data_IF_141616960175
#
_entry.id   IF_141616960175
#
_cell.length_a   1.000
_cell.length_b   1.000
_cell.length_c   1.000
_cell.angle_alpha   90.00
_cell.angle_beta   90.00
_cell.angle_gamma   90.00
#
_symmetry.space_group_name_H-M   'P 1'
#
loop_
_entity.id
_entity.type
_entity.pdbx_description
1 polymer ?
#
# COMPACT_ATOMS: atom_id res chain seq x y z
N UNK A 1 -5.70 12.20 12.88
CA UNK A 1 -4.18 11.98 12.17
C UNK A 1 -2.57 12.42 12.77
N UNK A 2 -1.85 11.79 12.38
CA UNK A 2 -0.51 12.07 12.29
C UNK A 2 -0.17 13.50 11.03
N UNK A 3 0.84 14.01 11.66
CA UNK A 3 1.19 14.90 11.15
C UNK A 3 2.49 13.88 10.25
N UNK A 4 2.73 15.15 8.82
CA UNK A 4 3.90 14.35 7.97
C UNK A 4 5.01 14.24 8.57
N UNK A 5 5.70 15.26 9.69
CA UNK A 5 6.77 15.64 10.83
C UNK A 5 6.59 14.11 11.82
N UNK A 6 5.55 13.83 12.27
CA UNK A 6 5.40 12.90 13.42
C UNK A 6 5.79 11.09 12.34
N UNK A 7 5.08 11.26 11.43
CA UNK A 7 5.05 10.23 10.37
C UNK A 7 7.01 9.87 10.06
N UNK A 8 7.47 11.31 9.50
CA UNK A 8 8.81 10.62 9.39
C UNK A 8 9.53 10.37 10.56
N UNK A 9 9.34 10.80 11.46
CA UNK A 9 10.33 10.29 13.27
C UNK A 9 9.89 9.30 13.34
N UNK A 10 8.67 8.54 13.05
CA UNK A 10 8.12 7.33 13.32
C UNK A 10 8.88 6.13 12.15
N UNK A 11 8.82 6.52 11.32
CA UNK A 11 9.98 5.75 10.20
C UNK A 11 11.62 5.89 10.32
N UNK A 12 11.97 6.89 11.02
CA UNK A 12 13.39 7.03 11.28
C UNK A 12 13.49 6.34 12.43
N UNK A 13 12.86 6.47 13.64
CA UNK A 13 13.07 5.25 14.55
C UNK A 13 13.26 4.23 14.15
N UNK A 14 11.74 3.65 13.37
CA UNK A 14 12.29 2.41 13.47
C UNK A 14 13.06 1.57 12.05
N UNK A 15 14.21 2.86 12.17
CA UNK A 15 15.31 2.14 10.61
C UNK A 15 14.31 1.98 9.18
N UNK A 16 13.03 2.72 9.02
CA UNK A 16 12.68 2.12 7.87
C UNK A 16 13.16 3.40 6.58
N UNK A 17 13.33 4.32 6.85
CA UNK A 17 13.47 5.54 6.62
C UNK A 17 15.02 5.39 7.03
N UNK A 18 16.04 5.77 6.06
CA UNK A 18 17.57 5.93 6.16
C UNK A 18 18.01 7.09 5.07
N UNK A 19 18.56 7.98 5.53
CA UNK A 19 19.38 8.88 4.86
C UNK A 19 20.82 8.07 4.43
N UNK A 20 21.46 8.42 3.58
CA UNK A 20 22.33 7.70 2.96
C UNK A 20 22.65 7.85 0.67
N UNK A 21 23.57 7.35 0.59
CA UNK A 21 24.16 6.99 -1.05
C UNK A 21 23.01 5.44 -1.14
N UNK A 22 22.02 5.75 -2.03
CA UNK A 22 21.39 4.16 -2.07
C UNK A 22 21.36 4.35 -3.99
N UNK A 23 21.81 2.84 -4.54
CA UNK A 23 21.43 2.66 -5.90
C UNK A 23 19.89 1.88 -5.57
N UNK A 24 19.33 2.15 -6.60
CA UNK A 24 17.63 1.78 -6.07
C UNK A 24 18.08 0.72 -7.47
N UNK A 25 16.74 -0.16 -7.07
CA UNK A 25 16.19 -1.55 -8.25
C UNK A 25 15.88 -0.60 -9.60
N UNK A 26 15.59 0.87 -9.99
CA UNK A 26 15.90 1.09 -11.22
C UNK A 26 17.05 1.68 -11.71
N UNK A 27 18.02 1.41 -10.97
CA UNK A 27 19.64 2.07 -11.07
C UNK A 27 19.58 3.74 -11.06
N UNK A 28 18.74 4.40 -10.42
CA UNK A 28 18.82 5.94 -10.25
C UNK A 28 18.98 5.53 -8.65
N UNK A 29 19.78 6.73 -8.53
CA UNK A 29 20.68 6.97 -6.96
C UNK A 29 19.38 8.10 -6.17
N UNK A 30 19.81 7.49 -4.76
CA UNK A 30 18.95 8.28 -4.09
C UNK A 30 19.48 9.07 -2.65
N UNK A 31 19.23 9.82 -1.85
CA UNK A 31 19.32 9.79 -1.01
C UNK A 31 19.11 9.11 0.18
N UNK A 32 17.69 8.90 0.10
CA UNK A 32 16.94 8.63 0.92
C UNK A 32 16.52 6.76 0.41
N UNK A 33 16.36 5.68 1.44
CA UNK A 33 15.88 4.51 0.92
C UNK A 33 14.42 4.52 2.30
N UNK A 34 13.70 3.50 1.82
CA UNK A 34 12.56 3.50 2.78
C UNK A 34 12.38 1.73 2.43
N UNK A 35 12.29 1.47 3.62
CA UNK A 35 12.09 -0.35 3.97
C UNK A 35 11.29 -0.40 4.70
N UNK A 36 9.90 -0.51 4.39
CA UNK A 36 8.33 -0.29 5.36
C UNK A 36 8.12 -1.90 6.11
N UNK A 37 9.24 -2.99 5.94
CA UNK A 37 9.01 -4.05 6.19
C UNK A 37 9.91 -3.58 8.29
N UNK A 38 10.91 -3.20 8.17
CA UNK A 38 11.54 -2.42 9.07
C UNK A 38 10.73 -1.92 10.27
N UNK A 39 9.41 -0.47 10.01
CA UNK A 39 8.36 -0.35 10.82
C UNK A 39 7.66 -1.32 11.01
N UNK A 40 6.98 -2.53 9.87
CA UNK A 40 6.07 -3.19 10.18
C UNK A 40 6.05 -4.12 10.93
N UNK A 41 7.66 -4.66 11.40
CA UNK A 41 8.19 -5.25 12.40
C UNK A 41 7.93 -5.02 13.67
N UNK A 42 7.97 -3.70 13.99
CA UNK A 42 7.13 -3.16 15.64
C UNK A 42 5.41 -3.11 15.03
N UNK A 43 4.71 -3.95 15.61
CA UNK A 43 3.72 -3.93 15.49
C UNK A 43 2.88 -2.50 16.28
N UNK A 44 3.07 -2.73 17.31
CA UNK A 44 2.71 -1.43 18.31
C UNK A 44 3.20 -0.27 17.60
N UNK A 45 4.04 0.26 16.91
CA UNK A 45 4.46 1.38 16.49
C UNK A 45 3.80 1.41 14.78
N UNK A 46 4.08 0.48 14.56
CA UNK A 46 2.86 0.58 12.92
C UNK A 46 1.44 0.67 13.14
N UNK A 47 0.86 0.62 14.06
CA UNK A 47 -0.59 0.64 13.97
C UNK A 47 -0.83 2.22 14.56
N UNK A 48 0.38 3.05 14.93
CA UNK A 48 -0.02 4.42 14.54
C UNK A 48 -0.12 4.99 13.07
N UNK A 49 0.85 4.63 12.61
CA UNK A 49 0.70 4.66 11.37
C UNK A 49 -0.27 4.05 10.51
N UNK A 50 -0.92 2.88 10.88
CA UNK A 50 -1.66 2.63 10.40
C UNK A 50 -3.53 2.72 10.52
N UNK A 51 -2.92 3.41 11.78
CA UNK A 51 -4.41 4.33 12.34
C UNK A 51 -4.23 5.38 11.77
N UNK A 52 -3.44 6.02 11.25
CA UNK A 52 -3.74 7.32 10.79
C UNK A 52 -3.74 6.94 8.98
N UNK A 53 -3.67 6.32 8.53
CA UNK A 53 -3.57 5.95 6.86
C UNK A 53 -4.81 5.68 6.84
N UNK A 54 -5.64 4.74 8.22
CA UNK A 54 -7.05 4.15 7.51
C UNK A 54 -8.01 5.07 7.65
N UNK A 55 -7.93 6.56 8.74
CA UNK A 55 -8.71 7.93 9.22
C UNK A 55 -8.34 8.06 7.79
N UNK A 56 -7.55 8.47 6.72
CA UNK A 56 -7.16 9.05 5.76
C UNK A 56 -8.32 7.98 4.56
N UNK A 57 -7.85 7.25 4.05
CA UNK A 57 -8.71 6.32 3.74
C UNK A 57 -10.43 5.94 3.38
N UNK A 58 -11.16 6.16 4.98
CA UNK A 58 -11.89 6.49 5.55
C UNK A 58 -12.82 7.39 4.90
N UNK A 59 -11.90 8.80 5.34
CA UNK A 59 -12.35 9.42 4.84
C UNK A 59 -12.18 10.30 3.06
N UNK A 60 -11.55 10.01 2.47
CA UNK A 60 -11.68 10.04 1.32
C UNK A 60 -12.32 8.87 0.32
N UNK A 61 -12.33 7.63 0.66
CA UNK A 61 -13.21 6.36 -0.25
C UNK A 61 -14.34 5.77 0.87
N UNK A 62 -15.33 5.73 0.24
CA UNK A 62 -16.93 5.77 0.93
C UNK A 62 -17.51 4.48 0.37
N UNK A 63 -17.83 3.60 1.28
CA UNK A 63 -18.58 2.34 0.63
C UNK A 63 -17.20 1.20 0.52
N UNK A 64 -16.46 1.18 1.19
CA UNK A 64 -15.19 0.03 1.04
C UNK A 64 -15.94 -1.26 1.53
N UNK A 65 -16.00 -2.31 0.06
CA UNK A 65 -15.85 -3.09 0.86
C UNK A 65 -14.47 -4.77 0.68
N UNK A 66 -13.37 -4.27 -0.04
CA UNK A 66 -12.67 -4.97 0.42
C UNK A 66 -11.61 -4.28 0.25
N UNK A 67 -10.01 -4.52 0.71
CA UNK A 67 -8.28 -3.64 0.90
C UNK A 67 -7.96 -5.34 0.03
N UNK A 68 -7.66 -4.71 -1.26
CA UNK A 68 -6.72 -5.83 -1.78
C UNK A 68 -5.01 -4.73 -1.74
N UNK A 69 -4.04 -6.31 -1.52
CA UNK A 69 -2.67 -6.04 -0.83
C UNK A 69 -2.02 -6.94 -2.33
N UNK A 70 -0.37 -6.55 -2.91
CA UNK A 70 0.26 -6.95 -3.20
C UNK A 70 1.34 -7.73 -2.65
N UNK A 71 1.33 -8.72 -2.81
CA UNK A 71 2.59 -9.48 -1.84
C UNK A 71 3.69 -9.34 -2.68
N UNK A 72 5.14 -9.21 -1.31
CA UNK A 72 4.78 -9.43 0.01
C UNK A 72 4.88 -8.24 1.11
N UNK A 73 5.40 -7.32 0.84
CA UNK A 73 5.17 -6.12 1.08
C UNK A 73 4.12 -5.56 2.07
N UNK A 74 3.22 -5.49 0.98
CA UNK A 74 1.64 -5.05 1.20
C UNK A 74 0.75 -5.77 2.00
N UNK A 75 1.66 -7.32 2.80
CA UNK A 75 0.36 -8.26 3.15
C UNK A 75 0.39 -7.63 4.85
N UNK A 76 1.11 -7.25 4.78
CA UNK A 76 0.84 -6.86 6.47
C UNK A 76 0.35 -5.30 6.96
N UNK A 77 0.66 -4.85 6.06
CA UNK A 77 -0.24 -3.32 6.08
C UNK A 77 -1.45 -3.43 6.10
N UNK A 78 -1.90 -4.32 4.53
CA UNK A 78 -3.39 -4.54 3.92
C UNK A 78 -4.09 -5.27 5.54
N UNK A 79 -3.55 -6.35 5.86
CA UNK A 79 -4.08 -6.82 7.00
C UNK A 79 -4.40 -5.50 8.08
N UNK A 80 -3.70 -5.03 8.51
CA UNK A 80 -4.04 -3.79 9.90
C UNK A 80 -4.80 -3.14 9.35
N UNK A 81 -4.43 -2.35 8.16
CA UNK A 81 -5.39 -1.54 7.46
C UNK A 81 -7.10 -2.09 8.01
N UNK A 82 -6.79 -3.22 7.16
CA UNK A 82 -8.60 -3.94 7.04
C UNK A 82 -9.45 -4.29 8.22
N UNK A 83 -8.37 -4.64 9.30
CA UNK A 83 -8.56 -4.76 10.92
C UNK A 83 -9.45 -3.28 11.09
N UNK A 84 -8.70 -2.44 10.98
CA UNK A 84 -9.00 -0.97 11.51
C UNK A 84 -9.85 -0.74 10.81
N UNK A 85 -10.71 -0.89 9.40
CA UNK A 85 -11.35 -0.63 8.82
C UNK A 85 -12.67 -1.49 9.15
N UNK A 86 -12.30 -2.81 9.49
CA UNK A 86 -12.98 -3.57 9.68
C UNK A 86 -13.98 -4.32 8.34
N UNK A 87 -12.81 -4.45 7.39
CA UNK A 87 -13.01 -4.97 6.09
C UNK A 87 -12.47 -6.39 5.75
N UNK A 88 -13.09 -7.00 4.70
CA UNK A 88 -12.46 -8.16 4.25
C UNK A 88 -11.20 -7.49 3.98
N UNK A 89 -10.08 -8.39 3.95
CA UNK A 89 -8.56 -7.99 3.47
C UNK A 89 -7.82 -9.42 2.49
N UNK A 90 -7.55 -9.29 1.05
CA UNK A 90 -7.54 -10.50 0.64
C UNK A 90 -5.48 -9.52 0.02
N UNK A 91 -4.67 -10.52 -0.89
CA UNK A 91 -3.67 -10.31 -1.10
C UNK A 91 -3.89 -10.92 -2.84
N UNK A 92 -2.65 -10.51 -3.63
CA UNK A 92 -2.41 -11.04 -4.80
C UNK A 92 -0.79 -11.32 -4.47
N UNK A 93 -0.57 -12.68 -5.00
CA UNK A 93 1.09 -12.85 -5.52
C UNK A 93 1.68 -13.24 -6.51
N UNK A 94 2.66 -12.90 -6.94
CA UNK A 94 3.40 -13.01 -7.97
C UNK A 94 3.80 -14.75 -8.38
N UNK A 95 2.74 -14.78 -9.48
CA UNK A 95 3.10 -16.44 -9.91
C UNK A 95 3.68 -16.43 -11.39
N UNK A 96 5.00 -16.70 -11.82
CA UNK A 96 5.29 -16.64 -13.37
C UNK A 96 5.78 -15.03 -13.47
N UNK A 97 5.91 -14.22 -12.36
CA UNK A 97 6.20 -12.41 -13.03
C UNK A 97 4.69 -11.92 -12.96
N UNK A 98 3.78 -12.55 -12.94
CA UNK A 98 2.24 -12.07 -12.85
C UNK A 98 1.52 -12.03 -11.33
N UNK A 99 0.81 -10.86 -10.95
CA UNK A 99 0.03 -11.09 -10.10
C UNK A 99 -1.24 -11.67 -10.52
N UNK A 100 -1.35 -12.77 -9.68
CA UNK A 100 -2.55 -13.30 -9.31
C UNK A 100 -3.51 -13.65 -7.95
N UNK A 101 -4.47 -13.71 -8.21
CA UNK A 101 -5.94 -14.24 -6.85
C UNK A 101 -5.29 -15.68 -6.84
N UNK A 102 -4.63 -16.21 -5.26
CA UNK A 102 -4.70 -17.32 -5.51
C UNK A 102 -5.61 -17.69 -3.95
N UNK A 103 -5.45 -19.05 -3.57
CA UNK A 103 -5.76 -19.43 -1.55
C UNK A 103 -7.53 -19.23 -2.24
N UNK A 104 -7.92 -19.59 -2.47
CA UNK A 104 -9.50 -19.33 -2.63
C UNK A 104 -9.89 -17.61 -2.89
N UNK A 105 -9.11 -16.44 -2.92
CA UNK A 105 -9.38 -15.40 -2.74
C UNK A 105 -9.99 -15.10 -3.92
N UNK A 106 -11.30 -14.64 -4.20
CA UNK A 106 -12.22 -13.89 -5.27
C UNK A 106 -12.68 -12.44 -5.07
N UNK A 107 -12.40 -11.79 -6.08
CA UNK A 107 -12.80 -10.11 -5.89
C UNK A 107 -14.56 -10.48 -6.63
N UNK A 108 -15.37 -10.47 -5.77
CA UNK A 108 -16.79 -10.05 -5.79
C UNK A 108 -17.20 -9.18 -7.69
N UNK A 109 -18.28 -9.48 -8.49
CA UNK A 109 -18.05 -8.72 -9.26
C UNK A 109 -18.82 -7.42 -8.14
N UNK A 110 -18.80 -5.65 -8.75
CA UNK A 110 -19.15 -4.71 -8.25
C UNK A 110 -18.67 -4.38 -7.09
N UNK A 111 -18.48 -5.15 -6.41
CA UNK A 111 -17.29 -4.81 -5.38
C UNK A 111 -16.57 -3.95 -5.28
N UNK A 112 -16.49 -2.78 -4.37
CA UNK A 112 -15.42 -1.03 -4.18
C UNK A 112 -14.09 -1.63 -3.53
N UNK A 113 -13.31 -2.06 -4.40
CA UNK A 113 -12.06 -2.01 -3.53
C UNK A 113 -10.66 -1.11 -3.62
N UNK A 114 -10.27 -0.84 -2.50
CA UNK A 114 -9.06 0.39 -2.48
C UNK A 114 -7.85 -0.81 -2.48
N UNK A 115 -6.64 -0.65 -2.82
CA UNK A 115 -5.73 -1.15 -3.04
C UNK A 115 -4.78 -0.49 -1.93
N UNK A 116 -3.77 -0.94 -1.09
CA UNK A 116 -3.31 -1.23 0.18
C UNK A 116 -1.72 -1.63 -0.07
N UNK A 117 -0.76 -0.30 -0.38
CA UNK A 117 0.56 -1.10 -0.54
C UNK A 117 1.35 -0.41 0.84
N UNK A 118 2.63 -0.95 1.08
CA UNK A 118 3.44 -0.46 1.87
C UNK A 118 3.96 0.73 1.25
N UNK A 119 5.12 0.12 -0.10
CA UNK A 119 5.66 1.70 -0.97
C UNK A 119 5.07 1.61 -1.88
N UNK A 120 4.57 3.06 -2.89
CA UNK A 120 4.62 2.84 -4.18
C UNK A 120 5.75 3.75 -4.39
N UNK A 121 6.32 2.81 -5.48
CA UNK A 121 7.45 3.23 -6.49
C UNK A 121 7.38 3.79 -7.34
N UNK A 122 7.36 2.72 -8.52
CA UNK A 122 6.87 3.16 -10.28
C UNK A 122 5.52 2.99 -9.69
N UNK A 123 4.93 2.72 -9.15
CA UNK A 123 3.45 2.07 -9.35
C UNK A 123 2.76 0.62 -10.03
N UNK A 124 4.00 0.17 -10.69
CA UNK A 124 3.82 -0.86 -11.37
C UNK A 124 3.09 -2.44 -10.46
N UNK A 125 3.38 -2.59 -9.74
CA UNK A 125 2.35 -3.71 -8.24
C UNK A 125 1.06 -3.03 -8.42
N UNK A 126 1.10 -1.81 -8.07
CA UNK A 126 -0.35 -1.14 -8.10
C UNK A 126 -1.20 -1.50 -9.00
N UNK A 127 -0.36 -0.89 -10.14
CA UNK A 127 -1.24 -1.18 -11.29
C UNK A 127 -1.64 -2.19 -12.14
N UNK A 128 -1.38 -3.32 -11.86
CA UNK A 128 -1.02 -4.53 -12.14
C UNK A 128 -2.10 -5.17 -10.95
N UNK A 129 -2.33 -4.83 -9.92
CA UNK A 129 -2.91 -4.87 -9.05
C UNK A 129 -4.64 -4.81 -9.47
N UNK A 130 -4.84 -3.29 -10.25
CA UNK A 130 -5.60 -2.74 -10.88
C UNK A 130 -6.60 -3.83 -11.93
N UNK A 131 -5.61 -4.14 -12.79
CA UNK A 131 -5.89 -5.00 -13.64
C UNK A 131 -6.93 -6.38 -13.31
N UNK A 132 -6.62 -6.59 -12.15
CA UNK A 132 -7.28 -8.01 -11.45
C UNK A 132 -8.60 -7.41 -11.03
N UNK A 133 -8.51 -6.24 -10.43
CA UNK A 133 -9.86 -5.76 -9.71
C UNK A 133 -10.72 -5.58 -11.48
N UNK A 134 -10.13 -4.54 -12.61
CA UNK A 134 -11.06 -4.36 -13.63
C UNK A 134 -11.46 -5.65 -14.47
N UNK A 135 -10.72 -7.02 -14.23
CA UNK A 135 -11.08 -8.82 -14.12
C UNK A 135 -12.35 -9.23 -13.81
N UNK A 136 -12.07 -8.91 -12.88
CA UNK A 136 -12.83 -9.45 -11.80
C UNK A 136 -14.39 -8.36 -11.61
N UNK A 137 -14.62 -7.71 -12.64
CA UNK A 137 -16.04 -6.72 -13.02
C UNK A 137 -16.15 -5.45 -11.67
N UNK A 138 -14.83 -5.47 -10.82
CA UNK A 138 -14.76 -5.08 -9.76
C UNK A 138 -14.71 -3.56 -9.83
N UNK A 139 -15.19 -2.29 -8.84
CA UNK A 139 -14.72 -1.07 -8.99
C UNK A 139 -13.53 -0.86 -8.03
N UNK A 140 -12.58 -0.50 -8.64
CA UNK A 140 -10.96 0.53 -7.95
C UNK A 140 -11.83 1.56 -7.75
N UNK A 141 -11.63 1.67 -5.85
CA UNK A 141 -11.75 3.44 -5.43
C UNK A 141 -10.62 3.94 -5.18
N UNK A 142 -9.36 3.42 -5.49
CA UNK A 142 -8.31 4.34 -5.67
C UNK A 142 -6.71 3.36 -4.52
N UNK A 143 -5.83 4.33 -4.29
CA UNK A 143 -4.55 3.39 -3.71
C UNK A 143 -4.45 4.20 -2.59
N UNK A 144 -4.01 3.64 -1.63
CA UNK A 144 -3.42 3.70 -0.39
C UNK A 144 -1.69 3.30 -0.08
N UNK A 145 -0.58 4.10 0.33
CA UNK A 145 0.31 3.41 1.27
C UNK A 145 0.69 4.19 2.33
N UNK A 146 2.15 3.18 2.85
CA UNK A 146 2.65 4.51 4.25
C UNK A 146 3.37 5.46 3.36
N UNK A 147 3.99 5.43 2.36
CA UNK A 147 4.57 6.06 0.97
C UNK A 147 4.64 6.17 -0.06
N UNK A 148 5.11 7.03 -0.82
CA UNK A 148 5.33 7.47 -2.13
C UNK A 148 6.73 7.72 -2.17
N UNK A 149 7.33 7.05 -3.12
CA UNK A 149 9.03 7.47 -3.75
C UNK A 149 8.66 8.16 -4.97
N UNK A 150 8.79 9.32 -4.84
CA UNK A 150 8.81 10.25 -5.99
C UNK A 150 10.20 9.82 -7.14
N UNK A 151 9.70 8.69 -8.20
CA UNK A 151 10.37 8.89 -9.26
C UNK A 151 9.71 9.08 -10.16
N UNK A 152 9.02 9.88 -10.67
CA UNK A 152 8.64 9.78 -11.99
C UNK A 152 7.12 8.93 -12.15
N UNK A 153 5.78 9.07 -11.25
CA UNK A 153 5.08 8.71 -11.09
C UNK A 153 3.79 9.20 -12.08
N UNK A 154 3.13 8.54 -13.29
CA UNK A 154 2.15 8.68 -13.93
C UNK A 154 1.21 8.01 -13.85
N UNK A 155 0.28 8.22 -12.18
CA UNK A 155 -0.42 7.12 -12.49
C UNK A 155 -1.39 8.17 -12.48
N UNK A 156 -2.73 7.50 -12.82
CA UNK A 156 -3.86 8.02 -13.56
C UNK A 156 -4.72 8.66 -11.87
N UNK A 157 -4.11 9.95 -11.55
CA UNK A 157 -4.43 10.39 -10.00
C UNK A 157 -5.61 10.88 -10.58
N UNK A 158 -6.81 11.00 -9.81
CA UNK A 158 -7.52 11.58 -9.32
C UNK A 158 -7.48 11.62 -7.69
N UNK A 159 -6.33 12.67 -7.03
CA UNK A 159 -6.21 12.61 -6.14
C UNK A 159 -4.91 11.98 -5.33
N UNK A 160 -4.34 12.80 -4.96
CA UNK A 160 -3.30 12.44 -3.67
C UNK A 160 -3.99 12.03 -2.25
N UNK A 161 -3.70 11.17 -1.58
CA UNK A 161 -4.31 11.07 -0.17
C UNK A 161 -3.06 10.91 0.63
#
# INVERSE_FOLDING_TARGET
>A
MLSHKKSLNILRKTNALRDGHFVLSSGLHSSQYIQCAKLLSFPHIANKICTSLSKKIKKNFKKIDLILSPAMGGIIIGYEVGRLLRKETIFCERVKGKFQLRRGFVIKKNARVVIVEDVITTGKSSLECAKLIKKSKAKLLGFASITVSYTHLTLPTNREV
#
